data_IF_630026906430
#
_entry.id   IF_630026906430
#
_cell.length_a   1.000
_cell.length_b   1.000
_cell.length_c   1.000
_cell.angle_alpha   90.00
_cell.angle_beta   90.00
_cell.angle_gamma   90.00
#
_symmetry.space_group_name_H-M   'P 1'
#
loop_
_entity.id
_entity.type
_entity.pdbx_description
1 polymer ?
#
# COMPACT_ATOMS: atom_id res chain seq x y z
N UNK A 1 -39.00 41.78 -42.97
CA UNK A 1 -38.86 42.80 -43.29
C UNK A 1 -38.91 43.89 -42.31
N UNK A 2 -37.99 45.09 -42.37
CA UNK A 2 -36.95 45.64 -43.43
C UNK A 2 -36.07 45.69 -42.29
N UNK A 3 -34.60 46.88 -42.51
CA UNK A 3 -33.80 45.90 -43.82
C UNK A 3 -32.30 46.68 -43.01
N UNK A 4 -31.35 46.41 -43.49
CA UNK A 4 -29.69 46.84 -44.00
C UNK A 4 -28.88 47.98 -44.36
N UNK A 5 -27.74 48.30 -43.51
CA UNK A 5 -27.19 49.07 -43.92
C UNK A 5 -26.26 50.10 -42.60
N UNK A 6 -24.99 50.54 -42.40
CA UNK A 6 -24.18 50.86 -43.58
C UNK A 6 -23.00 50.88 -42.69
N UNK A 7 -22.01 50.28 -43.50
CA UNK A 7 -20.24 50.37 -43.37
C UNK A 7 -19.64 51.60 -42.74
N UNK A 8 -18.15 51.80 -41.79
CA UNK A 8 -17.26 52.60 -41.25
C UNK A 8 -16.62 52.27 -41.07
N UNK A 9 -14.89 51.96 -41.37
CA UNK A 9 -13.72 52.02 -41.43
C UNK A 9 -13.40 53.12 -41.03
N UNK A 10 -12.32 53.27 -39.79
CA UNK A 10 -11.49 54.23 -39.30
C UNK A 10 -10.51 53.93 -38.76
N UNK A 11 -9.55 53.21 -39.77
CA UNK A 11 -8.02 53.18 -39.20
C UNK A 11 -7.20 54.14 -39.34
N UNK A 12 -6.42 54.97 -38.69
CA UNK A 12 -5.34 55.64 -38.86
C UNK A 12 -4.51 55.28 -37.77
N UNK A 13 -2.85 55.06 -38.96
CA UNK A 13 -1.82 54.68 -38.14
C UNK A 13 -0.78 55.91 -37.64
N UNK A 14 -0.32 56.15 -37.10
CA UNK A 14 1.22 56.70 -36.90
C UNK A 14 1.77 57.20 -35.42
N UNK A 15 2.85 56.29 -35.54
CA UNK A 15 3.95 56.71 -34.37
C UNK A 15 4.56 56.06 -33.82
N UNK A 16 5.96 55.51 -34.30
CA UNK A 16 6.69 54.25 -33.79
C UNK A 16 7.53 55.12 -32.29
N UNK A 17 7.78 54.92 -31.44
CA UNK A 17 9.19 55.33 -30.89
C UNK A 17 9.94 54.01 -29.94
N UNK A 18 11.10 53.47 -30.84
CA UNK A 18 11.56 52.58 -29.58
C UNK A 18 12.36 52.60 -28.59
N UNK A 19 12.15 52.56 -27.37
CA UNK A 19 13.32 52.39 -26.36
C UNK A 19 13.67 51.33 -25.57
N UNK A 20 14.43 50.86 -25.97
CA UNK A 20 15.29 49.42 -25.11
C UNK A 20 15.61 50.08 -23.80
N UNK A 21 15.32 49.82 -22.50
CA UNK A 21 16.07 49.73 -21.29
C UNK A 21 16.03 48.49 -20.30
N UNK A 22 17.14 47.26 -20.25
CA UNK A 22 16.89 46.45 -19.04
C UNK A 22 15.97 47.04 -17.94
N UNK A 23 15.19 45.50 -17.54
CA UNK A 23 14.98 45.69 -16.30
C UNK A 23 15.22 44.33 -15.19
N UNK A 24 16.15 43.85 -15.36
CA UNK A 24 16.70 42.55 -14.15
C UNK A 24 16.07 43.36 -12.83
N UNK A 25 14.87 43.09 -13.02
CA UNK A 25 14.17 43.18 -11.34
C UNK A 25 14.66 41.61 -10.85
N UNK A 26 15.53 41.34 -10.10
CA UNK A 26 15.76 40.22 -9.30
C UNK A 26 14.55 39.74 -7.91
N UNK A 27 13.82 39.42 -8.27
CA UNK A 27 12.38 39.19 -7.08
C UNK A 27 13.34 38.71 -5.67
N UNK A 28 13.74 39.55 -5.02
CA UNK A 28 13.93 39.62 -3.67
C UNK A 28 12.57 39.22 -2.93
N UNK A 29 12.16 37.86 -3.12
CA UNK A 29 11.80 37.30 -1.73
C UNK A 29 11.22 37.76 -0.44
N UNK A 30 10.43 38.06 -0.36
CA UNK A 30 10.11 39.11 0.96
C UNK A 30 10.35 38.55 2.23
N UNK A 31 10.92 39.06 3.16
CA UNK A 31 10.46 38.58 4.88
C UNK A 31 9.39 38.60 4.99
N UNK A 32 8.89 37.46 5.29
CA UNK A 32 7.85 37.18 5.67
C UNK A 32 7.47 35.87 6.91
N UNK A 33 7.08 36.78 8.31
CA UNK A 33 7.75 35.94 9.78
C UNK A 33 6.89 34.52 9.49
N UNK A 34 6.11 34.53 9.00
CA UNK A 34 5.45 32.90 8.64
C UNK A 34 6.22 32.44 8.02
N UNK A 35 7.32 32.52 6.86
CA UNK A 35 8.09 31.68 6.45
C UNK A 35 9.32 31.59 7.12
N UNK A 36 9.47 32.58 7.81
CA UNK A 36 10.95 32.31 9.10
C UNK A 36 10.60 31.34 10.02
N UNK A 37 9.40 31.19 10.51
CA UNK A 37 8.76 30.48 11.69
C UNK A 37 8.44 28.71 10.96
N UNK A 38 8.34 28.89 10.06
CA UNK A 38 8.20 27.32 9.48
C UNK A 38 9.49 27.03 8.72
N UNK A 39 10.70 27.62 8.63
CA UNK A 39 11.79 27.49 8.42
C UNK A 39 12.63 26.91 9.45
N UNK A 40 12.38 27.73 10.88
CA UNK A 40 12.97 27.46 12.14
C UNK A 40 12.32 26.02 12.73
N UNK A 41 10.84 25.48 12.48
CA UNK A 41 10.31 24.83 13.05
C UNK A 41 11.17 23.53 11.77
N UNK A 42 11.46 23.90 10.75
CA UNK A 42 12.02 22.36 9.69
C UNK A 42 13.62 22.70 10.36
N UNK A 43 14.38 23.40 10.45
CA UNK A 43 15.17 23.23 11.01
C UNK A 43 15.19 22.46 12.50
N UNK A 44 14.60 22.96 13.28
CA UNK A 44 14.39 22.28 14.22
C UNK A 44 14.06 20.69 14.67
N UNK A 45 13.18 20.44 13.63
CA UNK A 45 13.09 19.22 13.63
C UNK A 45 13.70 18.00 12.49
N UNK A 46 14.75 18.89 11.76
CA UNK A 46 16.54 18.20 11.68
C UNK A 46 16.94 18.03 12.31
N UNK A 47 17.05 18.97 13.62
CA UNK A 47 18.27 18.77 14.83
C UNK A 47 17.40 17.38 15.47
N UNK A 48 16.59 17.41 15.52
CA UNK A 48 15.98 16.35 16.62
C UNK A 48 16.03 14.52 16.09
N UNK A 49 15.85 14.76 15.00
CA UNK A 49 16.52 13.36 13.84
C UNK A 49 17.65 13.48 14.18
N UNK A 50 18.30 14.07 14.17
CA UNK A 50 19.83 14.01 14.13
C UNK A 50 20.89 13.77 14.99
N UNK A 51 19.81 14.12 16.35
CA UNK A 51 20.37 13.55 18.00
C UNK A 51 19.66 12.39 18.03
N UNK A 52 18.62 11.86 17.32
CA UNK A 52 18.10 10.76 17.92
C UNK A 52 19.12 9.66 16.83
N UNK A 53 19.65 9.93 15.58
CA UNK A 53 20.69 9.32 14.64
C UNK A 53 21.63 8.80 15.66
N UNK A 54 22.34 10.03 16.76
CA UNK A 54 23.08 10.01 17.32
C UNK A 54 23.08 9.23 18.55
N UNK A 55 21.90 9.41 19.23
CA UNK A 55 21.88 8.06 20.26
C UNK A 55 21.83 6.89 20.22
N UNK A 56 21.13 6.50 18.68
CA UNK A 56 20.65 5.66 18.15
C UNK A 56 22.58 5.07 18.10
N UNK A 57 22.90 5.44 17.40
CA UNK A 57 24.64 5.02 17.13
C UNK A 57 25.36 4.93 18.18
N UNK A 58 25.12 5.47 19.21
CA UNK A 58 25.81 5.22 20.63
C UNK A 58 25.49 4.38 21.11
N UNK A 59 24.15 4.00 21.50
CA UNK A 59 23.87 2.70 22.01
C UNK A 59 24.16 1.18 21.03
N UNK A 60 24.38 1.19 19.96
CA UNK A 60 25.11 0.65 19.11
C UNK A 60 26.53 0.30 19.24
N UNK A 61 27.08 1.53 19.99
CA UNK A 61 28.87 1.11 20.29
C UNK A 61 28.47 0.86 22.08
N UNK A 62 27.70 0.76 22.60
CA UNK A 62 27.74 0.88 24.02
C UNK A 62 27.46 -0.91 24.15
N UNK A 63 26.60 -1.56 23.13
CA UNK A 63 26.10 -2.59 22.92
C UNK A 63 26.85 -3.52 22.59
N UNK A 64 28.34 -3.17 21.62
CA UNK A 64 29.26 -4.21 21.51
C UNK A 64 30.76 -4.17 22.11
N UNK A 65 30.77 -3.88 23.90
CA UNK A 65 31.49 -3.77 24.70
C UNK A 65 31.60 -4.71 25.92
N UNK A 66 30.64 -5.99 25.84
CA UNK A 66 30.46 -7.25 26.57
C UNK A 66 30.85 -8.56 25.89
N UNK A 67 31.59 -9.19 26.00
CA UNK A 67 32.09 -10.46 25.89
C UNK A 67 32.77 -10.79 27.29
N UNK A 68 32.42 -12.28 27.60
CA UNK A 68 33.26 -12.91 28.57
C UNK A 68 33.96 -14.07 28.18
N UNK A 69 35.27 -14.42 28.81
CA UNK A 69 36.25 -15.23 27.71
C UNK A 69 35.66 -16.82 28.11
N UNK A 70 36.41 -17.63 27.36
CA UNK A 70 36.59 -18.96 27.52
C UNK A 70 36.53 -19.79 26.01
N UNK A 71 37.47 -20.43 25.57
CA UNK A 71 38.87 -21.06 25.73
C UNK A 71 39.63 -21.47 24.15
N UNK A 72 40.69 -21.95 24.76
CA UNK A 72 41.21 -22.75 23.99
C UNK A 72 40.73 -24.77 23.22
N UNK A 73 41.70 -25.37 22.06
CA UNK A 73 42.01 -25.41 20.75
C UNK A 73 41.86 -26.55 20.31
N UNK A 74 42.61 -26.94 19.43
CA UNK A 74 42.66 -26.50 17.75
C UNK A 74 42.39 -27.56 16.81
N UNK A 75 41.26 -27.74 15.73
CA UNK A 75 42.49 -27.59 14.51
C UNK A 75 41.63 -27.72 12.94
N UNK A 76 41.92 -26.98 12.10
CA UNK A 76 41.93 -27.02 10.72
C UNK A 76 41.10 -27.49 9.97
N UNK A 77 41.35 -27.14 8.67
CA UNK A 77 40.48 -26.04 7.74
C UNK A 77 40.02 -25.70 6.56
N UNK A 78 39.81 -24.46 6.30
CA UNK A 78 39.19 -23.93 5.06
C UNK A 78 37.74 -24.51 4.16
N UNK A 79 36.82 -23.21 4.43
CA UNK A 79 36.33 -22.96 3.27
C UNK A 79 35.69 -20.82 3.19
N UNK A 80 35.70 -20.42 2.10
CA UNK A 80 34.94 -19.15 2.24
C UNK A 80 33.51 -19.53 2.02
N UNK A 81 32.69 -18.49 2.63
CA UNK A 81 31.76 -17.34 1.81
C UNK A 81 31.42 -16.46 2.42
N UNK A 82 30.62 -15.36 1.89
CA UNK A 82 30.04 -13.99 1.91
C UNK A 82 29.88 -13.66 3.52
N UNK A 83 29.99 -11.76 3.61
CA UNK A 83 29.58 -10.71 4.38
C UNK A 83 27.88 -10.98 5.25
N UNK A 84 27.77 -10.61 5.82
CA UNK A 84 26.58 -10.66 6.76
C UNK A 84 25.62 -9.17 5.50
N UNK A 85 24.95 -9.89 4.73
CA UNK A 85 23.79 -9.49 4.42
C UNK A 85 22.80 -8.85 5.44
N UNK A 86 22.59 -7.33 5.46
CA UNK A 86 21.63 -6.82 6.32
C UNK A 86 20.41 -7.28 6.00
N UNK A 87 19.83 -8.56 6.31
CA UNK A 87 18.85 -9.15 6.01
C UNK A 87 17.85 -8.16 7.88
N UNK A 88 16.74 -7.52 7.67
CA UNK A 88 15.78 -6.83 8.51
C UNK A 88 15.56 -7.76 8.97
N UNK A 89 15.54 -8.86 9.56
CA UNK A 89 14.94 -10.01 10.18
C UNK A 89 14.09 -9.48 11.50
N UNK A 90 12.95 -9.30 10.78
CA UNK A 90 11.46 -9.32 12.05
C UNK A 90 10.21 -9.18 11.08
N UNK A 91 9.58 -10.24 10.84
CA UNK A 91 8.08 -10.38 10.96
C UNK A 91 7.58 -11.73 11.48
N UNK A 92 8.33 -12.51 12.46
CA UNK A 92 8.13 -13.87 12.78
C UNK A 92 8.18 -14.95 11.42
N UNK A 93 8.76 -16.17 11.48
CA UNK A 93 9.30 -16.77 10.50
C UNK A 93 8.18 -17.43 9.84
N UNK A 94 8.19 -17.49 8.33
CA UNK A 94 7.29 -17.33 7.55
C UNK A 94 6.27 -19.05 7.62
N UNK A 95 6.61 -19.74 8.14
CA UNK A 95 6.54 -21.07 8.06
C UNK A 95 6.47 -21.91 9.63
N UNK A 96 6.92 -21.44 10.79
CA UNK A 96 6.74 -22.42 12.04
C UNK A 96 5.87 -22.28 13.03
N UNK A 97 4.46 -21.49 12.07
CA UNK A 97 3.21 -21.70 12.88
C UNK A 97 2.78 -23.23 13.13
N UNK A 98 2.39 -23.26 14.11
CA UNK A 98 1.73 -24.79 14.43
C UNK A 98 0.18 -24.65 14.63
N UNK A 99 -0.59 -25.61 14.55
CA UNK A 99 -2.26 -25.70 14.97
C UNK A 99 -2.34 -25.09 16.15
N UNK A 100 -3.45 -24.38 16.80
CA UNK A 100 -4.00 -24.74 17.88
C UNK A 100 -4.45 -25.52 18.54
N UNK A 101 -4.38 -25.69 20.12
CA UNK A 101 -4.84 -26.98 21.11
C UNK A 101 -6.99 -26.64 21.11
N UNK A 102 -6.89 -25.39 21.56
CA UNK A 102 -8.18 -25.27 21.50
C UNK A 102 -8.53 -23.53 20.59
N UNK A 103 -8.64 -23.69 18.92
CA UNK A 103 -8.77 -23.07 18.38
C UNK A 103 -9.92 -21.98 18.84
N UNK A 104 -11.07 -21.86 19.34
CA UNK A 104 -12.37 -21.37 19.52
C UNK A 104 -11.84 -20.26 20.69
N UNK A 105 -11.05 -20.78 22.04
CA UNK A 105 -10.45 -20.07 23.34
C UNK A 105 -9.41 -18.89 22.30
N UNK A 106 -8.63 -19.43 21.34
CA UNK A 106 -7.62 -18.97 20.76
C UNK A 106 -8.10 -17.99 20.01
N UNK A 107 -9.26 -17.68 19.14
CA UNK A 107 -9.76 -16.59 18.18
C UNK A 107 -10.68 -15.86 19.60
N UNK A 108 -11.34 -15.92 20.61
CA UNK A 108 -11.39 -14.68 20.96
C UNK A 108 -10.00 -13.88 21.83
N UNK A 109 -9.10 -14.62 22.11
CA UNK A 109 -8.06 -14.04 22.81
C UNK A 109 -7.36 -13.40 21.96
N UNK A 110 -7.49 -13.51 20.72
CA UNK A 110 -7.08 -13.00 19.23
C UNK A 110 -7.85 -11.62 18.78
N UNK A 111 -8.74 -11.43 19.21
CA UNK A 111 -9.86 -10.30 19.51
C UNK A 111 -9.37 -9.46 20.40
N UNK A 112 -9.73 -9.95 22.05
CA UNK A 112 -8.82 -8.94 23.00
C UNK A 112 -7.44 -8.28 22.49
N UNK A 113 -6.45 -9.47 22.33
CA UNK A 113 -5.02 -9.02 21.97
C UNK A 113 -5.31 -7.91 20.91
N UNK A 114 -6.07 -7.95 19.81
CA UNK A 114 -5.84 -6.80 18.64
C UNK A 114 -6.09 -5.70 19.37
N UNK A 115 -7.51 -5.78 19.64
CA UNK A 115 -8.02 -4.55 20.71
C UNK A 115 -6.40 -3.86 21.52
N UNK A 116 -5.56 -4.36 22.21
CA UNK A 116 -4.70 -3.96 22.80
C UNK A 116 -3.91 -2.29 22.71
N UNK A 117 -3.60 -1.48 23.16
CA UNK A 117 -2.68 -0.64 22.91
C UNK A 117 -1.56 -0.62 22.92
N UNK A 118 -0.85 -1.73 23.16
CA UNK A 118 0.27 -2.34 23.14
C UNK A 118 0.32 -2.88 21.58
N UNK A 119 1.25 -2.10 20.66
CA UNK A 119 1.44 -2.97 19.38
C UNK A 119 2.34 -3.92 19.18
N UNK A 120 2.81 -4.37 20.09
CA UNK A 120 3.54 -5.88 20.14
C UNK A 120 2.34 -7.03 20.33
N UNK A 121 1.30 -6.76 21.71
CA UNK A 121 0.29 -7.36 21.76
C UNK A 121 -0.73 -7.38 20.94
N UNK A 122 -0.71 -6.40 20.16
CA UNK A 122 -1.66 -6.43 18.96
C UNK A 122 -1.37 -7.42 17.18
N UNK A 123 0.25 -7.14 17.58
CA UNK A 123 0.76 -7.89 16.34
C UNK A 123 0.91 -9.65 16.84
N UNK A 124 0.23 -9.54 18.49
CA UNK A 124 0.33 -10.95 18.53
C UNK A 124 -0.98 -11.99 18.44
N UNK A 125 -1.97 -10.78 18.81
CA UNK A 125 -3.41 -11.00 18.24
C UNK A 125 -3.37 -11.16 16.58
N UNK A 126 -3.46 -10.84 16.23
CA UNK A 126 -3.26 -9.98 14.53
C UNK A 126 -2.18 -11.70 13.80
N UNK A 127 -1.49 -12.07 14.46
CA UNK A 127 -0.73 -13.32 14.57
C UNK A 127 -1.75 -14.89 14.96
N UNK A 128 -2.19 -14.62 15.36
CA UNK A 128 -3.21 -15.36 16.29
C UNK A 128 -4.67 -15.88 14.50
N UNK A 129 -5.19 -14.37 14.65
CA UNK A 129 -5.90 -14.33 13.31
C UNK A 129 -5.37 -15.22 12.06
N UNK A 130 -3.89 -14.99 11.79
CA UNK A 130 -3.68 -15.34 10.83
C UNK A 130 -3.51 -17.16 10.49
N UNK A 131 -2.90 -17.47 12.41
CA UNK A 131 -2.56 -18.65 12.51
C UNK A 131 -3.91 -19.59 12.20
N UNK A 132 -5.20 -18.73 12.80
CA UNK A 132 -6.30 -19.71 12.67
C UNK A 132 -6.74 -19.54 11.00
N UNK A 133 -6.61 -18.84 10.47
CA UNK A 133 -6.75 -18.58 8.84
C UNK A 133 -6.22 -20.14 8.20
N UNK A 134 -5.19 -20.03 8.19
CA UNK A 134 -4.69 -21.29 7.98
C UNK A 134 -4.88 -22.51 8.10
N UNK A 135 -5.09 -23.17 9.85
CA UNK A 135 -5.06 -24.06 10.25
C UNK A 135 -6.51 -24.54 10.36
N UNK A 136 -7.25 -23.18 10.76
CA UNK A 136 -8.91 -23.93 11.74
C UNK A 136 -9.81 -22.78 10.98
N UNK A 137 -9.47 -22.91 9.54
CA UNK A 137 -10.42 -21.76 8.90
C UNK A 137 -11.83 -21.92 9.36
N UNK A 138 -12.61 -23.26 9.31
CA UNK A 138 -14.17 -23.34 9.84
C UNK A 138 -14.16 -22.11 11.23
N UNK A 139 -13.26 -22.00 12.20
CA UNK A 139 -13.77 -21.17 13.22
C UNK A 139 -13.60 -20.21 12.76
N UNK A 140 -12.60 -19.41 12.19
CA UNK A 140 -12.49 -18.02 11.74
C UNK A 140 -13.96 -17.62 11.49
N UNK A 141 -14.43 -18.95 10.15
CA UNK A 141 -15.73 -18.43 9.33
C UNK A 141 -16.59 -18.21 10.22
N UNK A 142 -16.67 -18.53 11.23
CA UNK A 142 -18.23 -18.57 12.34
C UNK A 142 -17.89 -17.15 12.78
N UNK A 143 -16.72 -16.22 12.61
CA UNK A 143 -17.00 -15.00 13.49
C UNK A 143 -16.21 -14.01 12.30
N UNK A 144 -16.11 -14.42 11.04
CA UNK A 144 -15.47 -13.76 9.77
C UNK A 144 -15.60 -12.35 9.63
N UNK A 145 -16.86 -11.71 9.85
CA UNK A 145 -16.77 -10.40 9.52
C UNK A 145 -15.88 -9.49 10.80
N UNK A 146 -16.02 -9.96 11.97
CA UNK A 146 -15.51 -9.28 13.17
C UNK A 146 -13.62 -9.57 12.95
N UNK A 147 -13.28 -10.46 12.61
CA UNK A 147 -12.21 -11.21 12.11
C UNK A 147 -11.50 -10.27 11.27
N UNK A 148 -12.39 -9.81 10.00
CA UNK A 148 -12.06 -8.91 8.98
C UNK A 148 -11.93 -7.54 9.43
N UNK A 149 -13.08 -6.75 10.27
CA UNK A 149 -13.05 -5.81 10.69
C UNK A 149 -11.79 -5.37 11.81
N UNK A 150 -11.19 -6.54 12.73
CA UNK A 150 -10.38 -6.37 13.32
C UNK A 150 -9.06 -6.28 12.79
N UNK A 151 -8.99 -6.99 11.54
CA UNK A 151 -7.47 -6.48 10.78
C UNK A 151 -7.47 -5.76 10.07
N UNK A 152 -8.59 -5.16 9.43
CA UNK A 152 -9.00 -4.01 8.49
C UNK A 152 -8.79 -2.59 9.19
N UNK A 153 -8.82 -2.51 10.43
CA UNK A 153 -8.64 -1.30 11.65
C UNK A 153 -7.26 -1.66 11.55
N UNK A 154 -6.37 -2.53 11.36
CA UNK A 154 -4.89 -2.72 12.19
C UNK A 154 -4.43 -2.36 10.59
N UNK A 155 -4.79 -2.37 9.32
CA UNK A 155 -4.28 -2.49 8.14
C UNK A 155 -3.91 -0.77 7.79
N UNK A 156 -4.32 0.08 8.71
CA UNK A 156 -4.78 1.72 8.74
C UNK A 156 -4.04 1.81 9.84
N UNK A 157 -3.06 1.15 10.67
CA UNK A 157 -2.37 1.64 11.34
C UNK A 157 -1.57 2.61 11.28
N UNK A 158 -1.08 3.27 11.77
CA UNK A 158 0.30 4.38 11.36
C UNK A 158 1.91 3.66 11.63
N UNK A 159 1.26 2.81 12.72
CA UNK A 159 3.01 1.82 13.05
C UNK A 159 3.15 0.48 12.32
N UNK A 160 4.12 0.87 10.92
CA UNK A 160 4.64 -0.29 9.47
C UNK A 160 3.90 -1.44 10.41
N UNK A 161 4.93 -2.10 11.57
CA UNK A 161 5.12 -3.33 11.54
C UNK A 161 3.94 -3.71 11.89
N UNK A 162 2.46 -3.06 12.62
CA UNK A 162 1.22 -3.83 12.89
C UNK A 162 0.97 -3.44 11.75
N UNK A 163 0.61 -2.52 10.70
CA UNK A 163 -0.07 -2.50 9.20
C UNK A 163 0.45 -3.62 8.67
N UNK A 164 1.73 -3.72 8.41
CA UNK A 164 2.68 -4.75 7.79
C UNK A 164 1.93 -6.13 7.88
N UNK A 165 2.00 -6.61 9.55
CA UNK A 165 1.08 -7.57 9.99
C UNK A 165 -0.20 -8.38 9.68
N UNK A 166 -1.00 -6.95 9.49
CA UNK A 166 -2.65 -7.01 9.23
C UNK A 166 -2.36 -7.38 7.52
N UNK A 167 -1.40 -6.73 7.14
CA UNK A 167 -2.20 -7.03 5.53
C UNK A 167 -1.47 -8.25 4.80
N UNK A 168 -0.26 -8.82 5.92
CA UNK A 168 0.06 -10.09 5.26
C UNK A 168 -1.33 -11.33 5.88
N UNK A 169 -1.48 -11.48 6.97
CA UNK A 169 -2.89 -11.58 7.67
C UNK A 169 -4.16 -11.31 7.14
N UNK A 170 -4.51 -10.66 5.93
CA UNK A 170 -5.33 -10.36 5.21
C UNK A 170 -5.19 -11.05 3.60
N UNK A 171 -3.96 -11.49 3.45
CA UNK A 171 -3.40 -12.05 2.40
C UNK A 171 -3.54 -13.78 2.62
N UNK A 172 -3.27 -14.08 4.00
CA UNK A 172 -3.76 -15.56 4.07
C UNK A 172 -4.70 -15.74 4.05
N UNK A 173 -5.91 -14.77 4.81
CA UNK A 173 -7.62 -14.48 4.88
C UNK A 173 -8.11 -15.12 3.36
N UNK A 174 -7.76 -14.32 2.51
CA UNK A 174 -7.65 -14.86 1.23
C UNK A 174 -7.51 -15.88 0.74
N UNK A 175 -6.31 -16.39 0.99
CA UNK A 175 -5.93 -17.75 0.32
C UNK A 175 -6.24 -18.95 1.35
N UNK A 176 -6.75 -18.83 2.75
CA UNK A 176 -7.36 -20.43 3.17
C UNK A 176 -8.86 -20.33 3.21
N UNK A 177 -9.55 -18.60 3.12
CA UNK A 177 -11.06 -18.77 3.93
C UNK A 177 -11.12 -18.52 1.88
N UNK A 178 -10.66 -18.14 1.36
CA UNK A 178 -11.29 -18.01 -0.09
C UNK A 178 -12.49 -17.36 -0.83
N UNK A 179 -13.60 -18.16 -1.20
CA UNK A 179 -14.85 -17.88 -1.22
C UNK A 179 -15.93 -17.40 -0.05
N UNK A 180 -15.18 -17.57 1.23
CA UNK A 180 -15.98 -16.93 2.24
C UNK A 180 -15.91 -15.68 2.60
N UNK A 181 -14.36 -15.44 2.17
CA UNK A 181 -14.40 -13.72 1.93
C UNK A 181 -15.49 -13.07 1.42
N UNK A 182 -15.78 -13.72 -0.25
CA UNK A 182 -17.02 -13.18 -0.92
C UNK A 182 -17.93 -12.30 -1.00
N UNK A 183 -18.16 -11.97 0.78
CA UNK A 183 -19.35 -10.52 1.68
C UNK A 183 -18.42 -9.41 1.41
N UNK A 184 -17.11 -10.25 2.14
CA UNK A 184 -16.14 -8.37 2.61
C UNK A 184 -15.24 -8.13 1.37
N UNK A 185 -15.19 -8.33 0.27
CA UNK A 185 -13.98 -8.52 -0.88
C UNK A 185 -14.12 -6.84 -1.09
N UNK A 186 -15.19 -5.92 -1.00
CA UNK A 186 -15.60 -4.60 -1.64
C UNK A 186 -14.91 -3.65 -0.37
N UNK A 187 -15.07 -3.94 1.06
CA UNK A 187 -14.33 -3.59 1.84
C UNK A 187 -12.93 -3.54 1.82
N UNK A 188 -12.29 -4.56 1.90
CA UNK A 188 -11.08 -5.34 2.04
C UNK A 188 -9.95 -5.08 0.85
N UNK A 189 -10.70 -4.83 -0.36
CA UNK A 189 -9.90 -4.39 -1.68
C UNK A 189 -10.14 -2.86 -1.73
N UNK A 190 -10.95 -2.13 -1.17
CA UNK A 190 -10.64 -0.55 -0.88
C UNK A 190 -10.02 -0.38 0.13
N UNK A 191 -10.10 -0.68 1.80
CA UNK A 191 -8.75 -0.87 2.54
C UNK A 191 -7.42 -1.06 1.82
N UNK A 192 -7.05 -1.92 0.83
CA UNK A 192 -6.21 -2.21 0.57
C UNK A 192 -5.26 -1.45 -0.45
N UNK A 193 -6.03 -1.03 -1.53
CA UNK A 193 -5.97 -0.23 -2.21
C UNK A 193 -5.53 1.23 -2.01
N UNK A 194 -6.55 1.84 -0.68
CA UNK A 194 -6.08 3.06 0.12
C UNK A 194 -5.12 3.05 0.75
N UNK A 195 -4.41 1.67 1.15
CA UNK A 195 -2.91 1.20 1.95
C UNK A 195 -1.72 1.72 0.86
N UNK A 196 -1.96 0.95 -0.31
CA UNK A 196 -1.25 1.51 -1.18
C UNK A 196 -0.95 2.90 -2.00
N UNK A 197 -1.86 3.21 -1.84
CA UNK A 197 -1.70 4.67 -2.59
C UNK A 197 -0.93 5.81 -0.85
N UNK A 198 -0.83 5.46 -0.08
CA UNK A 198 -0.49 5.82 0.79
C UNK A 198 0.69 5.72 1.07
N UNK A 199 1.09 4.65 0.73
CA UNK A 199 2.34 3.57 1.26
C UNK A 199 3.69 3.86 0.68
N UNK A 200 4.79 3.54 1.31
CA UNK A 200 5.78 3.21 0.59
C UNK A 200 6.15 1.75 0.44
N UNK A 201 7.54 1.40 -0.62
CA UNK A 201 7.99 0.75 -1.08
C UNK A 201 7.54 -0.80 -0.52
N UNK A 202 8.73 -0.95 1.10
CA UNK A 202 7.47 -2.03 1.53
C UNK A 202 6.61 -2.45 1.84
N UNK A 203 5.35 -1.41 2.22
CA UNK A 203 3.96 -1.71 2.51
C UNK A 203 3.74 -1.59 1.15
N UNK A 204 3.88 -1.60 -0.22
CA UNK A 204 3.19 -1.40 -1.42
C UNK A 204 3.51 -3.03 -1.70
N UNK A 205 4.72 -3.60 -1.31
CA UNK A 205 4.85 -4.66 -1.94
C UNK A 205 4.76 -5.72 -1.01
N UNK A 206 3.66 -5.97 0.17
CA UNK A 206 3.29 -6.36 1.18
C UNK A 206 1.81 -6.19 0.35
N UNK A 207 1.17 -5.32 0.09
CA UNK A 207 -0.19 -5.07 -0.36
C UNK A 207 -0.31 -5.81 -1.77
N UNK A 208 0.81 -5.70 -2.91
CA UNK A 208 0.92 -6.38 -4.05
C UNK A 208 0.63 -7.74 -3.57
N UNK A 209 1.61 -8.58 -2.57
CA UNK A 209 1.16 -9.82 -2.35
C UNK A 209 -0.24 -10.17 -1.60
N UNK A 210 -0.97 -9.56 -1.00
CA UNK A 210 -1.92 -9.54 -0.47
C UNK A 210 -3.19 -9.34 -1.54
N UNK A 211 -2.73 -8.30 -2.62
CA UNK A 211 -3.79 -8.00 -3.92
C UNK A 211 -3.96 -9.32 -4.74
N UNK A 212 -2.52 -9.91 -5.26
CA UNK A 212 -2.08 -10.74 -5.88
C UNK A 212 -2.89 -12.27 -4.68
N UNK A 213 -2.89 -12.51 -3.53
CA UNK A 213 -3.42 -13.45 -3.03
C UNK A 213 -5.23 -13.33 -2.79
N UNK A 214 -5.75 -12.14 -3.38
CA UNK A 214 -7.37 -11.79 -3.78
C UNK A 214 -7.56 -12.48 -4.91
N UNK A 215 -6.78 -11.70 -5.81
CA UNK A 215 -6.78 -11.87 -7.31
C UNK A 215 -6.95 -13.58 -7.87
N UNK A 216 -6.18 -14.47 -6.64
CA UNK A 216 -5.71 -15.73 -7.30
C UNK A 216 -6.44 -16.82 -6.44
N UNK A 217 -7.56 -15.99 -5.06
CA UNK A 217 -8.06 -17.45 -4.57
C UNK A 217 -9.41 -17.03 -4.20
N UNK A 218 -10.34 -15.96 -4.42
CA UNK A 218 -11.18 -15.68 -3.83
C UNK A 218 -12.39 -15.65 -5.50
N UNK A 219 -13.48 -15.84 -5.78
CA UNK A 219 -14.55 -15.69 -6.81
C UNK A 219 -14.52 -14.83 -7.81
N UNK A 220 -13.76 -14.59 -8.59
CA UNK A 220 -12.93 -14.28 -10.06
C UNK A 220 -14.14 -12.70 -10.12
N UNK A 221 -15.14 -13.16 -10.52
CA UNK A 221 -16.00 -12.25 -10.59
C UNK A 221 -16.40 -11.37 -9.41
N UNK A 222 -16.28 -11.16 -8.02
CA UNK A 222 -16.18 -10.22 -7.09
C UNK A 222 -15.12 -9.74 -6.69
N UNK A 223 -13.76 -10.32 -6.71
CA UNK A 223 -12.86 -9.88 -7.01
C UNK A 223 -12.59 -8.65 -8.28
N UNK A 224 -13.06 -9.05 -9.29
CA UNK A 224 -13.35 -8.14 -10.76
C UNK A 224 -13.86 -6.35 -10.20
N UNK A 225 -15.56 -7.03 -9.79
CA UNK A 225 -16.54 -6.05 -9.31
C UNK A 225 -15.45 -4.86 -7.99
N UNK A 226 -15.38 -5.49 -7.14
CA UNK A 226 -14.72 -5.02 -6.16
C UNK A 226 -13.44 -3.99 -6.75
N UNK A 227 -12.38 -4.48 -7.54
CA UNK A 227 -11.32 -4.03 -8.14
C UNK A 227 -11.66 -3.19 -9.08
N UNK A 228 -12.94 -3.25 -9.83
CA UNK A 228 -12.86 -1.66 -10.43
C UNK A 228 -13.74 -0.73 -10.09
N UNK A 229 -14.60 -1.20 -9.00
CA UNK A 229 -15.05 -0.06 -8.37
C UNK A 229 -14.11 0.45 -7.47
N UNK A 230 -13.50 -0.31 -6.50
CA UNK A 230 -12.57 0.73 -5.76
C UNK A 230 -10.77 1.36 -6.15
N UNK A 231 -11.07 1.01 -7.43
CA UNK A 231 -9.54 1.10 -8.22
C UNK A 231 -9.50 2.35 -9.41
N UNK A 232 -10.75 2.00 -10.53
CA UNK A 232 -10.19 2.48 -11.58
C UNK A 232 -10.36 4.12 -11.89
N UNK A 233 -11.24 5.04 -10.83
CA UNK A 233 -11.24 5.61 -11.07
C UNK A 233 -10.42 6.94 -9.81
N UNK A 234 -9.41 5.83 -9.56
CA UNK A 234 -8.60 6.65 -8.11
C UNK A 234 -7.67 7.58 -8.68
N UNK A 235 -7.61 9.06 -8.25
CA UNK A 235 -6.66 9.91 -8.39
C UNK A 235 -5.36 9.18 -8.40
N UNK A 236 -5.10 8.51 -7.19
CA UNK A 236 -3.68 7.74 -7.08
C UNK A 236 -2.77 7.19 -8.40
N UNK A 237 -1.99 7.39 -9.16
CA UNK A 237 -1.57 6.40 -10.12
C UNK A 237 -1.15 5.49 -9.65
N UNK A 238 -1.23 5.07 -8.60
CA UNK A 238 -0.42 4.05 -8.05
C UNK A 238 -1.72 2.90 -7.68
N UNK A 239 -2.85 3.39 -7.37
CA UNK A 239 -3.68 2.48 -7.04
C UNK A 239 -4.28 2.43 -8.12
N UNK A 240 -4.69 3.21 -9.63
CA UNK A 240 -5.37 2.65 -10.56
C UNK A 240 -4.06 2.00 -11.68
N UNK A 241 -2.70 1.82 -11.29
CA UNK A 241 -1.41 0.68 -11.50
C UNK A 241 -1.79 -0.40 -11.37
N UNK A 242 -2.10 -0.91 -9.78
CA UNK A 242 -1.88 -1.79 -8.81
C UNK A 242 -3.59 -2.48 -9.40
N UNK A 243 -4.76 -1.54 -9.95
CA UNK A 243 -5.85 -2.06 -10.00
C UNK A 243 -5.77 -2.74 -11.57
N UNK A 244 -5.15 -2.28 -12.20
CA UNK A 244 -5.41 -2.71 -13.96
C UNK A 244 -4.12 -4.05 -14.12
N UNK A 245 -3.09 -3.82 -12.96
CA UNK A 245 -2.23 -5.10 -12.63
C UNK A 245 -3.20 -6.30 -12.60
N UNK A 246 -3.76 -6.18 -11.71
CA UNK A 246 -4.70 -7.90 -10.97
C UNK A 246 -5.76 -7.51 -11.89
N UNK A 247 -6.40 -6.51 -12.37
CA UNK A 247 -7.50 -6.82 -13.49
C UNK A 247 -6.86 -7.82 -14.60
N UNK A 248 -5.75 -7.45 -15.11
CA UNK A 248 -5.53 -8.41 -16.15
C UNK A 248 -5.45 -10.16 -15.66
N UNK A 249 -4.54 -10.45 -14.21
CA UNK A 249 -4.54 -12.04 -13.59
C UNK A 249 -5.98 -12.02 -13.53
N UNK A 250 -6.80 -11.76 -12.81
CA UNK A 250 -8.38 -12.03 -12.64
C UNK A 250 -9.18 -12.19 -14.19
N UNK A 251 -8.83 -11.37 -15.22
CA UNK A 251 -9.50 -11.59 -16.45
C UNK A 251 -8.99 -13.01 -17.15
N UNK A 252 -8.07 -12.87 -17.21
CA UNK A 252 -7.22 -14.19 -17.81
C UNK A 252 -7.75 -15.73 -16.79
N UNK A 253 -7.73 -15.67 -15.39
CA UNK A 253 -8.64 -16.76 -14.51
C UNK A 253 -9.76 -16.21 -14.65
N UNK A 254 -11.03 -15.64 -15.21
CA UNK A 254 -12.20 -15.85 -16.14
C UNK A 254 -12.32 -16.49 -17.80
N UNK A 255 -11.34 -16.20 -17.98
CA UNK A 255 -11.02 -17.27 -19.57
C UNK A 255 -11.78 -15.71 -20.45
N UNK A 256 -11.16 -15.49 -21.74
CA UNK A 256 -11.92 -14.60 -22.71
C UNK A 256 -13.29 -15.07 -23.27
N UNK A 257 -13.40 -16.42 -22.89
CA UNK A 257 -14.87 -16.27 -23.31
C UNK A 257 -15.77 -16.19 -22.48
N UNK A 258 -15.71 -16.15 -21.15
CA UNK A 258 -16.43 -15.77 -20.36
C UNK A 258 -16.62 -14.25 -20.20
N UNK A 259 -15.64 -13.26 -20.47
CA UNK A 259 -15.65 -11.98 -20.24
C UNK A 259 -15.87 -11.16 -21.30
N UNK A 260 -15.80 -12.11 -22.54
CA UNK A 260 -16.24 -11.75 -23.60
C UNK A 260 -17.81 -12.57 -24.50
N UNK A 261 -18.31 -13.09 -23.18
CA UNK A 261 -19.62 -13.81 -23.90
C UNK A 261 -20.69 -13.25 -24.14
N UNK A 262 -20.81 -11.70 -23.95
CA UNK A 262 -22.20 -10.42 -23.84
C UNK A 262 -22.77 -10.83 -22.70
N UNK A 263 -21.99 -11.89 -21.73
CA UNK A 263 -23.02 -11.85 -20.45
C UNK A 263 -23.23 -10.14 -19.51
N UNK A 264 -23.89 -9.95 -19.36
CA UNK A 264 -24.85 -8.28 -18.72
C UNK A 264 -24.26 -8.78 -17.29
N UNK A 265 -23.14 -7.37 -16.95
CA UNK A 265 -22.23 -6.94 -15.85
C UNK A 265 -20.74 -7.36 -16.03
N UNK A 266 -20.60 -8.39 -16.45
CA UNK A 266 -19.42 -8.65 -16.53
C UNK A 266 -18.57 -7.93 -17.86
N UNK A 267 -18.91 -8.38 -19.16
CA UNK A 267 -18.88 -7.68 -20.41
C UNK A 267 -18.62 -5.91 -19.95
N UNK A 268 -19.83 -5.72 -19.53
CA UNK A 268 -20.26 -4.01 -19.49
C UNK A 268 -19.42 -3.22 -18.51
N UNK A 269 -18.87 -4.35 -17.60
CA UNK A 269 -17.92 -3.63 -16.43
C UNK A 269 -16.25 -3.53 -17.00
N UNK A 270 -16.17 -4.60 -18.06
CA UNK A 270 -14.77 -4.81 -18.33
C UNK A 270 -14.21 -4.26 -19.48
N UNK A 271 -15.18 -4.01 -20.78
CA UNK A 271 -14.50 -3.21 -21.88
C UNK A 271 -14.25 -1.77 -21.37
N UNK A 272 -15.13 -1.00 -20.18
CA UNK A 272 -15.13 0.36 -20.07
C UNK A 272 -14.31 0.81 -19.15
N UNK A 273 -13.84 -0.46 -18.62
CA UNK A 273 -12.35 -0.18 -17.77
C UNK A 273 -11.26 -0.30 -18.49
N UNK A 274 -10.87 -1.33 -19.62
CA UNK A 274 -9.87 -1.71 -20.32
C UNK A 274 -9.50 -0.90 -20.85
N UNK A 275 -10.80 0.19 -21.81
CA UNK A 275 -10.68 1.42 -22.37
C UNK A 275 -10.35 2.72 -21.49
N UNK A 276 -10.46 2.68 -20.54
CA UNK A 276 -10.22 3.58 -19.64
C UNK A 276 -8.55 3.76 -19.00
N UNK A 277 -7.99 2.60 -19.13
CA UNK A 277 -7.11 1.82 -18.78
C UNK A 277 -5.89 2.11 -19.71
N UNK A 278 -6.56 2.03 -21.34
CA UNK A 278 -5.53 1.87 -22.40
C UNK A 278 -5.45 3.84 -23.01
N UNK A 279 -6.32 4.40 -22.21
CA UNK A 279 -6.45 6.06 -22.46
C UNK A 279 -5.74 6.55 -21.05
N UNK A 280 -5.11 6.23 -20.25
CA UNK A 280 -4.76 6.53 -18.52
C UNK A 280 -3.57 7.92 -19.23
N UNK A 281 -3.81 8.70 -18.11
CA UNK A 281 -3.16 9.78 -18.44
C UNK A 281 -1.23 9.30 -17.87
N UNK A 282 -1.04 8.24 -17.32
CA UNK A 282 0.30 7.54 -16.95
C UNK A 282 0.53 6.42 -18.22
N UNK A 283 1.58 6.41 -18.70
CA UNK A 283 2.44 5.25 -19.25
C UNK A 283 2.34 4.20 -18.99
N UNK A 284 2.72 4.19 -17.57
CA UNK A 284 2.58 2.50 -16.37
C UNK A 284 1.51 2.03 -16.34
N UNK A 285 0.27 2.98 -16.98
CA UNK A 285 -1.34 1.89 -17.00
C UNK A 285 -1.48 1.72 -18.37
N UNK A 286 -1.09 2.86 -19.47
CA UNK A 286 -1.41 2.38 -20.81
C UNK A 286 -0.66 0.94 -21.16
N UNK A 287 0.52 0.71 -20.44
CA UNK A 287 1.45 -0.76 -21.13
C UNK A 287 1.50 -1.86 -19.90
N UNK A 288 0.35 -1.76 -19.45
CA UNK A 288 0.47 -2.58 -18.50
C UNK A 288 0.76 -4.11 -19.02
N UNK A 289 1.97 -4.97 -19.06
CA UNK A 289 2.05 -6.44 -19.61
C UNK A 289 1.51 -7.40 -18.64
#
# INVERSE_FOLDING_TARGET
EPPAGVYGIGVRQGGNDDYDSDFDEEVKIGYSPYNEKRRREREEKARRKEQEKERQKEKLKHSSQMEPKVGSSPSTPSSQVSTPSHRSSSLMDELDLKPFNSPEAALQDAFRLVNDENWYVKCEGISHIRRLAIFHPKVVNSRLHDAILAVLTEVKNLRSSVARAAIACLGDMFTYLKKNMDQDIDQTTQVLLHKNGESNGFIREDVDKAMAALAMNVSPQRALTALIAAGRDHRNVAVRKCTAQYLVTIVERMGTGRVMSGIKDITDKVLPTAASFACDSSGEIRYIH
#
